data_IF_142069091932
#
_entry.id   IF_142069091932
#
_cell.length_a   1.000
_cell.length_b   1.000
_cell.length_c   1.000
_cell.angle_alpha   90.00
_cell.angle_beta   90.00
_cell.angle_gamma   90.00
#
_symmetry.space_group_name_H-M   'P 1'
#
loop_
_entity.id
_entity.type
_entity.pdbx_description
1 polymer ?
#
# COMPACT_ATOMS: atom_id res chain seq x y z
N UNK A 1 49.93 11.97 -50.64
CA UNK A 1 49.87 12.63 -49.35
C UNK A 1 48.33 12.00 -49.85
N UNK A 2 47.98 11.41 -48.39
CA UNK A 2 46.66 10.37 -48.18
C UNK A 2 46.23 10.81 -46.86
N UNK A 3 44.74 11.71 -47.06
CA UNK A 3 44.10 12.55 -45.71
C UNK A 3 43.00 11.32 -45.79
N UNK A 4 43.63 11.10 -44.01
CA UNK A 4 42.99 10.25 -43.80
C UNK A 4 41.86 11.29 -42.42
N UNK A 5 40.22 11.34 -43.14
CA UNK A 5 39.49 11.95 -42.43
C UNK A 5 39.41 11.02 -41.40
N UNK A 6 39.53 11.36 -39.91
CA UNK A 6 38.97 10.96 -38.70
C UNK A 6 37.43 11.02 -38.31
N UNK A 7 36.45 10.84 -38.45
CA UNK A 7 35.45 10.86 -38.30
C UNK A 7 34.85 10.87 -36.17
N UNK A 8 35.08 11.61 -36.10
CA UNK A 8 34.55 11.33 -34.33
C UNK A 8 33.47 11.38 -34.13
N UNK A 9 32.60 9.81 -33.94
CA UNK A 9 31.25 9.83 -33.57
C UNK A 9 31.13 10.19 -31.74
N UNK A 10 31.00 11.42 -31.84
CA UNK A 10 30.32 11.86 -30.26
C UNK A 10 28.77 11.41 -29.74
N UNK A 11 29.33 9.96 -28.75
CA UNK A 11 28.14 9.87 -27.89
C UNK A 11 27.80 10.36 -27.40
N UNK A 12 26.51 11.59 -27.63
CA UNK A 12 26.23 12.36 -26.30
C UNK A 12 25.42 11.16 -25.72
N UNK A 13 25.93 10.37 -24.11
CA UNK A 13 24.75 9.84 -23.44
C UNK A 13 23.79 11.17 -22.72
N UNK A 14 22.59 10.74 -23.50
CA UNK A 14 21.47 11.78 -22.97
C UNK A 14 21.13 10.91 -21.44
N UNK A 15 21.54 12.26 -20.64
CA UNK A 15 21.08 11.32 -19.22
C UNK A 15 19.99 11.39 -19.04
N UNK A 16 18.73 11.44 -19.46
CA UNK A 16 17.60 12.07 -19.25
C UNK A 16 16.73 11.26 -18.70
N UNK A 17 16.20 10.08 -19.25
CA UNK A 17 15.01 9.69 -19.09
C UNK A 17 14.85 8.36 -17.48
N UNK A 18 15.99 8.59 -17.10
CA UNK A 18 15.89 7.70 -15.59
C UNK A 18 15.35 8.83 -14.44
N UNK A 19 16.26 10.29 -14.47
CA UNK A 19 16.43 11.66 -13.87
C UNK A 19 14.84 12.09 -13.91
N UNK A 20 13.82 11.97 -14.93
CA UNK A 20 12.71 12.72 -15.22
C UNK A 20 11.68 11.75 -14.70
N UNK A 21 11.66 10.22 -14.76
CA UNK A 21 10.74 9.49 -13.54
C UNK A 21 11.05 9.71 -12.25
N UNK A 22 12.13 9.18 -11.16
CA UNK A 22 12.53 9.63 -10.73
C UNK A 22 11.74 11.12 -9.69
N UNK A 23 12.30 12.73 -10.80
CA UNK A 23 11.51 13.20 -10.31
C UNK A 23 9.87 13.65 -10.25
N UNK A 24 9.40 13.35 -11.52
CA UNK A 24 8.16 12.83 -11.09
C UNK A 24 7.05 11.93 -10.11
N UNK A 25 8.12 10.88 -9.75
CA UNK A 25 7.39 9.83 -8.52
C UNK A 25 8.12 11.28 -7.22
N UNK A 26 9.07 11.46 -6.96
CA UNK A 26 9.29 12.44 -5.99
C UNK A 26 8.21 13.26 -6.12
N UNK A 27 7.52 14.24 -7.09
CA UNK A 27 6.33 15.32 -7.34
C UNK A 27 4.95 14.76 -6.35
N UNK A 28 4.91 13.20 -7.16
CA UNK A 28 3.52 12.46 -6.90
C UNK A 28 3.42 12.05 -5.61
N UNK A 29 4.40 11.95 -5.24
CA UNK A 29 5.23 11.24 -3.49
C UNK A 29 4.73 12.52 -2.69
N UNK A 30 5.14 13.47 -2.70
CA UNK A 30 4.79 15.02 -2.01
C UNK A 30 3.45 15.31 -2.57
N UNK A 31 2.49 14.86 -3.43
CA UNK A 31 1.52 15.36 -3.22
C UNK A 31 0.19 14.70 -2.86
N UNK A 32 0.89 12.93 -2.95
CA UNK A 32 -0.34 12.48 -1.82
C UNK A 32 0.22 12.39 -0.24
N UNK A 33 1.37 12.38 0.34
CA UNK A 33 1.45 12.96 1.59
C UNK A 33 0.60 12.82 2.32
N UNK A 34 -0.29 14.40 2.23
CA UNK A 34 -1.28 14.32 3.02
C UNK A 34 -2.66 13.53 3.22
N UNK A 35 -2.43 12.96 2.30
CA UNK A 35 -3.73 12.02 2.33
C UNK A 35 -3.36 10.34 2.87
N UNK A 36 -1.71 10.25 3.12
CA UNK A 36 -1.42 9.17 3.18
C UNK A 36 -1.43 9.13 4.86
N UNK A 37 -1.25 10.31 4.97
CA UNK A 37 -1.17 11.47 7.01
C UNK A 37 -2.97 11.08 7.32
N UNK A 38 -3.88 11.16 6.76
CA UNK A 38 -4.89 11.35 6.93
C UNK A 38 -5.90 9.82 6.57
N UNK A 39 -4.93 8.79 5.75
CA UNK A 39 -5.95 7.51 5.75
C UNK A 39 -5.15 6.73 7.06
N UNK A 40 -4.07 6.91 7.10
CA UNK A 40 -3.48 6.51 8.58
C UNK A 40 -3.98 6.32 9.71
N UNK A 41 -4.31 7.76 9.91
CA UNK A 41 -5.28 8.41 10.83
C UNK A 41 -6.41 7.27 11.27
N UNK A 42 -7.01 7.94 10.05
CA UNK A 42 -8.40 7.17 9.89
C UNK A 42 -8.33 5.70 10.52
N UNK A 43 -7.09 5.23 9.96
CA UNK A 43 -7.26 3.38 9.75
C UNK A 43 -7.16 3.28 11.48
N UNK A 44 -6.01 4.15 12.13
CA UNK A 44 -5.69 4.04 13.50
C UNK A 44 -6.35 4.43 14.57
N UNK A 45 -7.56 5.25 13.89
CA UNK A 45 -8.91 5.20 14.93
C UNK A 45 -9.81 4.27 14.76
N UNK A 46 -10.05 3.69 13.77
CA UNK A 46 -10.77 2.65 13.39
C UNK A 46 -10.20 1.18 13.31
N UNK A 47 -9.66 1.06 14.87
CA UNK A 47 -9.08 -0.65 14.40
C UNK A 47 -9.84 -1.58 14.64
N UNK A 48 -9.26 -2.61 14.02
CA UNK A 48 -10.03 -4.08 13.57
C UNK A 48 -8.90 -5.11 13.86
N UNK A 49 -9.84 -5.92 14.68
CA UNK A 49 -8.55 -7.75 15.17
C UNK A 49 -8.94 -8.13 13.56
N UNK A 50 -7.48 -9.11 14.11
CA UNK A 50 -7.29 -10.14 12.82
C UNK A 50 -8.74 -10.94 12.35
N UNK A 51 -8.83 -10.96 10.85
CA UNK A 51 -10.65 -11.72 10.47
C UNK A 51 -11.17 -10.81 10.93
N UNK A 52 -11.54 -9.63 10.96
CA UNK A 52 -12.79 -8.66 11.29
C UNK A 52 -12.34 -7.30 10.62
N UNK A 53 -11.28 -7.36 9.73
CA UNK A 53 -10.96 -5.86 9.03
C UNK A 53 -11.77 -5.75 8.33
N UNK A 54 -12.84 -6.03 8.41
CA UNK A 54 -14.53 -5.70 7.15
C UNK A 54 -14.28 -4.16 6.74
N UNK A 55 -14.61 -3.38 7.88
CA UNK A 55 -14.17 -1.59 7.49
C UNK A 55 -12.84 -1.30 6.72
N UNK A 56 -11.71 -1.52 7.48
CA UNK A 56 -10.54 -1.10 6.71
C UNK A 56 -9.95 -2.06 5.50
N UNK A 57 -10.82 -3.51 5.02
CA UNK A 57 -10.60 -4.14 3.68
C UNK A 57 -11.66 -2.82 2.62
N UNK A 58 -12.92 -2.78 3.09
CA UNK A 58 -13.79 -2.13 2.54
C UNK A 58 -13.14 -0.55 1.95
N UNK A 59 -12.30 0.02 3.10
CA UNK A 59 -11.74 1.51 2.57
C UNK A 59 -10.42 1.20 1.46
N UNK A 60 -9.81 0.22 1.62
CA UNK A 60 -8.65 -0.06 0.97
C UNK A 60 -9.21 -0.24 -0.16
N UNK A 61 -10.33 -1.17 -0.62
CA UNK A 61 -10.53 -1.48 -2.02
C UNK A 61 -11.75 -0.12 -2.56
N UNK A 62 -12.57 0.64 -2.16
CA UNK A 62 -12.86 1.76 -2.21
C UNK A 62 -12.18 2.79 -3.14
N UNK A 63 -10.56 2.87 -2.04
CA UNK A 63 -9.51 3.43 -2.77
C UNK A 63 -8.90 3.05 -3.99
N UNK A 64 -8.99 1.52 -3.98
CA UNK A 64 -8.06 1.14 -5.40
C UNK A 64 -9.15 0.95 -6.40
N UNK A 65 -10.14 0.70 -6.51
CA UNK A 65 -11.42 1.07 -7.19
C UNK A 65 -11.40 2.71 -7.76
N UNK A 66 -11.20 3.43 -6.98
CA UNK A 66 -10.92 4.71 -7.40
C UNK A 66 -10.26 5.04 -8.81
N UNK A 67 -9.00 4.75 -8.01
CA UNK A 67 -8.09 4.63 -9.01
C UNK A 67 -7.99 3.53 -9.96
N UNK A 68 -9.24 2.91 -10.37
CA UNK A 68 -9.15 2.32 -11.65
C UNK A 68 -8.83 0.95 -11.62
N UNK A 69 -8.25 0.35 -10.80
CA UNK A 69 -7.68 -0.71 -10.29
C UNK A 69 -8.63 -1.89 -10.34
N UNK A 70 -8.53 -3.27 -11.20
CA UNK A 70 -9.16 -4.93 -10.50
C UNK A 70 -8.76 -4.90 -9.13
N UNK A 71 -9.84 -4.62 -8.48
CA UNK A 71 -9.93 -4.92 -6.97
C UNK A 71 -10.60 -6.29 -7.03
N UNK A 72 -9.82 -7.25 -6.25
CA UNK A 72 -10.48 -9.01 -5.56
C UNK A 72 -10.48 -8.80 -3.98
N UNK A 73 -12.01 -8.87 -3.64
CA UNK A 73 -12.44 -8.80 -2.32
C UNK A 73 -12.47 -10.30 -1.13
N UNK A 74 -12.47 -9.97 -0.19
CA UNK A 74 -12.50 -11.39 0.47
C UNK A 74 -11.33 -12.77 0.11
N UNK A 75 -10.54 -12.18 0.16
CA UNK A 75 -9.15 -12.86 -0.02
C UNK A 75 -8.26 -13.49 1.51
N UNK A 76 -8.48 -14.63 1.42
CA UNK A 76 -8.51 -15.54 3.08
C UNK A 76 -9.32 -14.20 3.92
N UNK A 77 -10.42 -14.44 4.01
CA UNK A 77 -11.51 -13.75 4.83
C UNK A 77 -11.89 -12.30 4.41
N UNK A 78 -10.67 -11.49 4.68
CA UNK A 78 -10.66 -9.76 4.50
C UNK A 78 -9.56 -9.31 3.74
N UNK A 79 -9.10 -10.25 3.25
CA UNK A 79 -8.05 -9.91 2.44
C UNK A 79 -8.27 -9.02 0.96
N UNK A 80 -7.49 -8.17 0.73
CA UNK A 80 -8.13 -7.29 -0.73
C UNK A 80 -6.83 -7.08 -1.66
N UNK A 81 -6.96 -7.75 -2.70
CA UNK A 81 -5.87 -7.65 -3.52
C UNK A 81 -6.09 -6.70 -4.84
N UNK A 82 -5.31 -6.06 -5.26
CA UNK A 82 -5.51 -5.39 -6.53
C UNK A 82 -4.10 -5.56 -7.94
N UNK A 83 -4.56 -5.42 -9.04
CA UNK A 83 -3.11 -5.51 -9.99
C UNK A 83 -3.52 -4.30 -10.75
N UNK A 84 -2.48 -4.07 -11.16
CA UNK A 84 -1.72 -2.72 -11.66
C UNK A 84 -1.30 -3.04 -13.07
N UNK A 85 -1.78 -3.57 -14.00
CA UNK A 85 -0.53 -3.54 -15.33
C UNK A 85 -0.11 -2.52 -15.75
N UNK A 86 1.51 -2.18 -16.05
CA UNK A 86 2.10 -1.64 -16.21
C UNK A 86 2.02 -1.36 -18.29
N UNK A 87 2.41 -0.24 -18.45
CA UNK A 87 2.05 -0.12 -20.33
C UNK A 87 3.37 -0.87 -20.89
N UNK A 88 4.29 -1.24 -20.20
CA UNK A 88 5.29 -2.60 -21.23
C UNK A 88 5.12 -3.95 -20.30
N UNK A 89 5.91 -4.82 -21.50
CA UNK A 89 5.85 -6.30 -20.84
C UNK A 89 7.28 -6.35 -19.96
N UNK A 90 7.02 -6.97 -18.91
CA UNK A 90 7.90 -7.24 -17.61
C UNK A 90 7.68 -8.55 -16.71
N UNK A 91 8.15 -8.34 -15.42
CA UNK A 91 7.85 -9.40 -14.29
C UNK A 91 6.73 -9.03 -13.53
N UNK A 92 6.61 -9.90 -12.26
CA UNK A 92 5.93 -9.50 -11.74
C UNK A 92 6.11 -9.56 -10.27
N UNK A 93 5.69 -8.06 -9.57
CA UNK A 93 5.88 -7.34 -8.56
C UNK A 93 4.74 -7.76 -7.56
N UNK A 94 4.81 -8.56 -6.29
CA UNK A 94 4.07 -8.17 -5.35
C UNK A 94 4.59 -7.17 -3.94
N UNK A 95 3.25 -6.21 -3.22
CA UNK A 95 3.66 -5.45 -2.26
C UNK A 95 2.72 -5.48 -1.44
N UNK A 96 3.17 -5.87 -0.33
CA UNK A 96 1.90 -6.28 1.01
C UNK A 96 2.04 -5.18 1.95
N UNK A 97 1.20 -5.12 2.40
CA UNK A 97 0.62 -4.58 3.73
C UNK A 97 -0.32 -5.53 4.71
N UNK A 98 0.15 -5.43 5.59
CA UNK A 98 -0.92 -6.13 6.90
C UNK A 98 -2.25 -5.50 7.62
N UNK A 99 -2.95 -5.73 7.74
CA UNK A 99 -4.42 -4.49 8.04
C UNK A 99 -4.42 -4.85 9.50
N UNK A 100 -4.42 -6.05 10.01
CA UNK A 100 -5.21 -6.11 11.63
C UNK A 100 -4.41 -5.39 12.72
N UNK A 101 -5.05 -5.08 13.44
CA UNK A 101 -5.20 -4.36 14.80
C UNK A 101 -4.93 -5.68 15.69
N UNK A 102 -4.10 -5.25 17.21
CA UNK A 102 -4.07 -5.68 18.23
C UNK A 102 -5.16 -5.61 19.65
N UNK A 103 -5.22 -6.74 20.34
CA UNK A 103 -6.14 -6.56 21.72
C UNK A 103 -5.23 -5.77 22.89
N UNK A 104 -5.10 -4.42 22.33
CA UNK A 104 -4.46 -3.71 23.38
C UNK A 104 -5.40 -2.11 23.73
N UNK A 105 -5.00 -1.99 24.34
CA UNK A 105 -5.88 -0.67 25.11
C UNK A 105 -4.50 0.63 24.39
N UNK A 106 -4.81 1.82 23.59
CA UNK A 106 -4.38 2.57 23.78
C UNK A 106 -4.54 4.07 24.92
N UNK A 107 -3.08 4.02 24.86
CA UNK A 107 -2.73 5.44 26.25
C UNK A 107 -2.66 6.54 25.91
N UNK A 108 -2.76 6.83 24.69
CA UNK A 108 -1.94 8.06 24.28
C UNK A 108 -3.00 8.92 24.12
N UNK A 109 -3.22 10.41 24.38
CA UNK A 109 -4.26 11.43 24.33
C UNK A 109 -3.99 11.93 23.04
N UNK A 110 -4.36 11.71 21.83
CA UNK A 110 -4.05 12.05 20.69
C UNK A 110 -5.54 12.06 20.03
N UNK A 111 -5.39 13.30 19.04
CA UNK A 111 -7.12 13.57 18.50
C UNK A 111 -7.72 12.21 17.36
N UNK A 112 -6.54 10.92 17.07
CA UNK A 112 -7.08 10.17 16.39
C UNK A 112 -6.65 8.61 17.19
N UNK A 113 -6.45 9.08 18.43
CA UNK A 113 -6.33 8.14 19.10
C UNK A 113 -7.81 6.53 19.15
N UNK A 114 -7.44 5.36 19.08
CA UNK A 114 -8.45 4.94 19.10
C UNK A 114 -9.15 4.65 20.42
N UNK A 115 -10.53 4.74 20.28
CA UNK A 115 -11.13 4.33 21.39
C UNK A 115 -12.31 2.74 21.21
N UNK A 116 -11.85 2.18 20.63
CA UNK A 116 -12.58 0.87 20.28
C UNK A 116 -12.45 0.08 20.89
N UNK A 117 -13.28 -0.97 21.85
CA UNK A 117 -13.61 -1.64 22.45
C UNK A 117 -14.06 -3.50 21.72
N UNK A 118 -13.95 -4.25 22.20
CA UNK A 118 -14.48 -5.27 21.65
C UNK A 118 -14.15 -6.39 22.95
N UNK A 119 -15.06 -7.97 22.50
CA UNK A 119 -14.88 -8.72 23.36
C UNK A 119 -13.49 -10.03 22.70
N UNK A 120 -12.21 -9.93 23.38
CA UNK A 120 -11.35 -10.86 23.02
C UNK A 120 -10.94 -12.01 23.54
N UNK A 121 -11.51 -13.41 23.47
CA UNK A 121 -11.15 -14.58 24.60
C UNK A 121 -12.06 -14.01 25.22
N UNK A 122 -13.17 -13.88 25.40
CA UNK A 122 -14.25 -13.57 26.61
C UNK A 122 -14.31 -12.51 27.42
N UNK A 123 -12.97 -11.54 27.18
CA UNK A 123 -12.55 -10.43 27.94
C UNK A 123 -12.71 -9.15 27.03
N UNK A 124 -13.19 -7.93 27.83
CA UNK A 124 -13.53 -6.70 27.04
C UNK A 124 -12.37 -5.97 27.05
N UNK A 125 -11.54 -5.46 25.90
CA UNK A 125 -10.29 -5.44 25.45
C UNK A 125 -10.47 -4.29 24.46
N UNK A 126 -9.45 -2.72 24.94
CA UNK A 126 -9.22 -2.10 23.92
C UNK A 126 -8.78 -2.59 22.42
N UNK A 127 -8.63 -2.05 21.28
CA UNK A 127 -8.26 -2.87 19.96
C UNK A 127 -7.05 -1.33 19.63
N UNK A 128 -6.27 -1.66 19.15
CA UNK A 128 -5.06 -0.98 18.71
C UNK A 128 -4.02 -1.01 17.56
N UNK A 129 -3.81 -0.06 16.44
CA UNK A 129 -2.79 -0.72 15.61
C UNK A 129 -1.49 -0.20 16.25
N UNK A 130 -1.18 -0.91 17.43
CA UNK A 130 0.61 -1.10 18.12
C UNK A 130 1.69 -1.44 17.50
N UNK A 131 1.14 -2.09 16.27
CA UNK A 131 2.15 -3.36 15.56
C UNK A 131 2.33 -1.98 14.39
N UNK A 132 2.14 -0.94 13.88
CA UNK A 132 1.93 -0.10 12.81
C UNK A 132 1.46 -0.33 11.39
N UNK A 133 0.58 -1.23 11.68
CA UNK A 133 -0.25 -2.06 10.34
C UNK A 133 -1.07 -0.94 9.30
N UNK A 134 -1.34 0.12 10.92
CA UNK A 134 -2.28 1.54 9.82
C UNK A 134 -1.08 2.67 8.97
N UNK A 135 0.07 2.53 9.52
CA UNK A 135 0.74 3.37 8.58
C UNK A 135 1.53 1.99 7.70
N UNK A 136 1.58 0.97 7.47
CA UNK A 136 1.85 -0.30 6.63
C UNK A 136 0.33 -0.02 4.91
N UNK A 137 -0.73 0.17 5.77
CA UNK A 137 -1.86 0.37 4.29
C UNK A 137 -1.90 1.63 3.99
N UNK A 138 -1.65 2.40 4.77
CA UNK A 138 -1.93 3.86 4.11
C UNK A 138 -0.88 4.14 3.22
N UNK A 139 0.71 3.79 3.55
CA UNK A 139 1.54 3.86 2.61
C UNK A 139 1.76 3.13 1.44
N UNK A 140 0.60 1.83 1.31
CA UNK A 140 0.71 0.88 0.07
C UNK A 140 -0.73 1.67 -0.60
N UNK A 141 -1.41 2.24 -0.13
CA UNK A 141 -2.46 2.82 -0.83
C UNK A 141 -1.57 3.66 -1.47
N UNK A 142 -0.84 4.82 -0.75
CA UNK A 142 0.02 6.13 -1.21
C UNK A 142 0.56 5.38 -2.59
N UNK A 143 1.64 4.46 -2.40
CA UNK A 143 2.19 3.93 -3.28
C UNK A 143 1.52 3.54 -4.67
N UNK A 144 -0.53 2.82 -4.40
CA UNK A 144 -0.95 2.68 -5.27
C UNK A 144 -1.32 3.65 -6.26
N UNK A 145 -1.19 4.83 -5.64
CA UNK A 145 -1.88 6.22 -5.94
C UNK A 145 -0.67 6.75 -7.41
N UNK A 146 0.27 6.34 -6.97
CA UNK A 146 1.20 7.39 -7.54
C UNK A 146 1.77 6.34 -8.45
N UNK A 147 2.06 5.18 -8.28
CA UNK A 147 2.21 4.03 -9.50
C UNK A 147 1.40 4.19 -10.54
N UNK A 148 -0.24 3.96 -9.84
CA UNK A 148 -0.95 4.39 -11.45
C UNK A 148 -1.31 5.75 -11.94
N UNK A 149 -0.56 6.97 -11.56
CA UNK A 149 -0.43 8.04 -12.26
C UNK A 149 1.18 7.65 -13.28
N UNK A 150 1.89 6.68 -13.40
CA UNK A 150 3.26 6.30 -14.01
C UNK A 150 2.98 5.32 -14.71
N UNK A 151 1.52 4.79 -14.68
CA UNK A 151 1.29 3.15 -15.62
C UNK A 151 2.16 3.15 -16.86
N UNK A 152 2.20 4.20 -17.88
CA UNK A 152 2.53 4.08 -18.92
C UNK A 152 4.00 3.45 -19.19
N UNK A 153 4.92 4.03 -17.76
CA UNK A 153 6.56 4.24 -17.47
C UNK A 153 6.82 3.05 -17.08
N UNK A 154 5.86 1.98 -16.28
CA UNK A 154 5.95 0.64 -15.79
C UNK A 154 6.04 -0.32 -16.98
N UNK A 155 7.12 -1.15 -16.36
CA UNK A 155 7.62 -2.33 -17.34
C UNK A 155 6.61 -3.93 -16.17
N UNK A 156 5.85 -4.36 -16.86
CA UNK A 156 5.22 -5.55 -16.29
C UNK A 156 4.13 -5.23 -15.18
N UNK A 157 4.03 -6.39 -13.99
CA UNK A 157 2.54 -6.27 -13.46
C UNK A 157 3.17 -5.99 -11.82
N UNK A 158 2.58 -4.91 -11.07
CA UNK A 158 2.94 -4.58 -9.86
C UNK A 158 1.04 -5.61 -8.79
N UNK A 159 1.03 -6.28 -7.92
CA UNK A 159 -0.02 -7.22 -7.46
C UNK A 159 0.15 -6.44 -6.19
N UNK A 160 -1.04 -5.48 -5.24
CA UNK A 160 -0.80 -5.13 -4.05
C UNK A 160 -1.91 -6.12 -3.46
N UNK A 161 -1.02 -6.20 -2.19
CA UNK A 161 -1.78 -7.08 -0.98
C UNK A 161 -1.87 -6.71 -0.02
N UNK A 162 -3.58 -6.69 0.57
CA UNK A 162 -3.66 -6.11 1.47
C UNK A 162 -3.83 -7.50 2.47
N UNK A 163 -3.20 -7.58 3.32
CA UNK A 163 -3.30 -9.03 4.27
C UNK A 163 -3.82 -8.70 5.42
N UNK A 164 -5.22 -9.53 5.71
CA UNK A 164 -5.42 -10.07 6.89
C UNK A 164 -5.09 -10.99 7.93
N UNK A 165 -5.12 -10.93 9.13
CA UNK A 165 -5.03 -11.44 10.40
C UNK A 165 -3.21 -12.30 10.24
N UNK A 166 -2.18 -11.12 10.40
CA UNK A 166 -0.76 -11.32 10.48
C UNK A 166 -0.43 -11.22 11.82
N UNK A 167 -1.24 -10.61 12.73
CA UNK A 167 -1.10 -10.99 14.25
C UNK A 167 -1.75 -12.45 14.63
N UNK A 168 -2.47 -13.04 14.01
CA UNK A 168 -2.43 -14.47 14.24
C UNK A 168 -4.66 -14.47 14.61
N UNK A 169 -4.83 -15.64 13.87
CA UNK A 169 -6.20 -15.34 13.88
C UNK A 169 -7.11 -15.58 14.80
N UNK A 170 -7.82 -15.76 14.60
CA UNK A 170 -8.82 -16.00 16.20
C UNK A 170 -8.87 -17.42 15.79
N UNK A 171 -9.04 -18.40 17.14
CA UNK A 171 -8.83 -19.83 17.44
C UNK A 171 -9.75 -20.65 16.36
N UNK A 172 -9.40 -21.56 15.84
CA UNK A 172 -10.43 -22.41 14.84
C UNK A 172 -10.80 -21.48 13.25
N UNK A 173 -9.85 -20.18 13.24
CA UNK A 173 -10.17 -19.51 11.90
C UNK A 173 -8.73 -19.43 11.45
N UNK A 174 -8.71 -19.75 9.92
CA UNK A 174 -7.38 -19.81 9.20
C UNK A 174 -7.08 -18.59 9.29
N UNK A 175 -5.27 -18.20 9.00
CA UNK A 175 -4.73 -16.70 9.13
C UNK A 175 -4.94 -16.40 7.50
N UNK A 176 -4.24 -15.43 7.43
CA UNK A 176 -3.81 -14.68 5.96
C UNK A 176 -2.26 -14.83 5.35
N UNK A 177 -1.64 -15.76 5.97
CA UNK A 177 -0.59 -16.34 5.45
C UNK A 177 -0.26 -17.45 4.82
#
# INVERSE_FOLDING_TARGET
>A
MKIIFVILFFFTLSPSHANNIYKKIERLSENVENSVVKWRRHIHQNPELSNREFMTAKYVSDHLKSLGLEVQENIAHTGVVAILEGGHPGGVVALRADMDALPVTERVDLPFASKVKTIYKDVEVGVMHACGHDTHVAILMGVASVLTEIREEIKGTVKFIFQPAEEGAPDGEEGGA
#
